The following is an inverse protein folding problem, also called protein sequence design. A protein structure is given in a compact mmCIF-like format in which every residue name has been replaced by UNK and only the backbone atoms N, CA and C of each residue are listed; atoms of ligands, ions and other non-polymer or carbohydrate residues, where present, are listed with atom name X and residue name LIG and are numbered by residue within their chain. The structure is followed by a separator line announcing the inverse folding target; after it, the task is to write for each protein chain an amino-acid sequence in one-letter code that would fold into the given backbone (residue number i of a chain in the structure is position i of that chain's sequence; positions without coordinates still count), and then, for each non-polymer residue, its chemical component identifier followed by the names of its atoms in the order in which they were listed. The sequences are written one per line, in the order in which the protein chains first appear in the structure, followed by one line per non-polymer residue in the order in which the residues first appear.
data_IF_749352276931
#
_entry.id   IF_749352276931
#
_cell.length_a   1.000
_cell.length_b   1.000
_cell.length_c   1.000
_cell.angle_alpha   90.00
_cell.angle_beta   90.00
_cell.angle_gamma   90.00
#
_symmetry.space_group_name_H-M   'P 1'
#
loop_
_entity.id
_entity.type
_entity.pdbx_description
1 polymer ?
#
# COMPACT_ATOMS: atom_id res chain seq x y z
N UNK A 1 -1.54 46.11 9.83
CA UNK A 1 -0.02 45.56 11.03
C UNK A 1 0.37 44.62 9.79
N UNK A 2 1.28 44.00 9.57
CA UNK A 2 1.78 42.48 8.47
C UNK A 2 2.48 41.99 10.00
N UNK A 3 1.32 40.96 10.55
CA UNK A 3 2.27 39.99 10.86
C UNK A 3 3.70 39.15 10.25
N UNK A 4 4.53 39.24 10.07
CA UNK A 4 5.57 39.18 9.97
C UNK A 4 6.32 37.87 10.47
N UNK A 5 6.43 36.50 10.26
CA UNK A 5 6.89 35.66 11.23
C UNK A 5 8.15 35.37 11.11
N UNK A 6 8.92 34.65 11.88
CA UNK A 6 10.53 34.80 11.40
C UNK A 6 10.76 33.37 11.88
N UNK A 7 11.39 32.53 10.65
CA UNK A 7 11.61 31.12 10.61
C UNK A 7 13.09 30.65 10.20
N UNK A 8 13.34 29.32 10.52
CA UNK A 8 14.81 29.43 10.47
C UNK A 8 15.16 28.39 9.29
N UNK A 9 15.23 28.74 8.03
CA UNK A 9 15.76 27.91 6.95
C UNK A 9 16.10 26.37 7.12
N UNK A 10 16.24 25.19 6.53
CA UNK A 10 16.51 24.27 6.94
C UNK A 10 17.77 23.66 6.11
N UNK A 11 17.78 24.56 5.21
CA UNK A 11 19.01 24.41 4.22
C UNK A 11 20.11 25.22 4.99
N UNK A 12 20.02 26.45 5.58
CA UNK A 12 21.10 27.44 5.56
C UNK A 12 21.30 27.41 6.94
N UNK A 13 20.50 27.34 8.04
CA UNK A 13 20.12 27.59 9.00
C UNK A 13 19.70 29.06 9.46
N UNK A 14 19.92 29.91 8.75
CA UNK A 14 19.34 31.19 8.79
C UNK A 14 18.21 31.70 8.69
N UNK A 15 17.47 32.71 9.96
CA UNK A 15 16.84 32.92 9.93
C UNK A 15 16.00 34.48 8.88
N UNK A 16 14.90 34.33 8.40
CA UNK A 16 13.99 34.84 7.23
C UNK A 16 12.66 35.09 7.58
N UNK A 17 12.20 36.02 6.63
CA UNK A 17 10.52 36.36 7.43
C UNK A 17 9.68 35.63 6.32
N UNK A 18 8.65 35.42 7.05
CA UNK A 18 8.02 34.67 5.78
C UNK A 18 6.34 35.58 6.28
N UNK A 19 5.94 36.26 5.05
CA UNK A 19 4.59 36.52 5.20
C UNK A 19 3.10 35.34 5.37
N UNK A 20 2.08 35.97 5.83
CA UNK A 20 1.23 34.96 6.33
C UNK A 20 0.74 34.43 4.78
N UNK A 21 1.04 34.92 3.81
CA UNK A 21 -0.02 34.84 2.46
C UNK A 21 1.17 33.32 2.45
N UNK A 22 2.05 32.99 2.92
CA UNK A 22 2.91 31.92 1.89
C UNK A 22 2.90 30.71 3.36
N UNK A 23 2.54 31.25 4.17
CA UNK A 23 2.32 30.05 5.31
C UNK A 23 1.54 28.16 5.17
N UNK A 24 0.86 29.00 3.84
CA UNK A 24 -0.03 27.17 3.11
C UNK A 24 0.74 26.16 2.61
N UNK A 25 2.18 26.52 2.14
CA UNK A 25 2.98 25.53 2.10
C UNK A 25 4.06 25.50 2.63
N UNK A 26 4.83 24.50 3.60
CA UNK A 26 4.96 24.17 4.28
C UNK A 26 7.22 24.59 4.08
N UNK A 27 7.21 25.43 3.58
CA UNK A 27 8.43 26.12 3.12
C UNK A 27 9.67 25.88 4.46
N UNK A 28 10.66 25.13 4.28
CA UNK A 28 11.58 24.83 5.67
C UNK A 28 12.74 25.66 4.86
N UNK A 29 12.45 26.50 3.66
CA UNK A 29 13.46 27.34 2.76
C UNK A 29 13.62 28.69 2.48
N UNK A 30 14.53 29.14 2.66
CA UNK A 30 14.35 30.50 2.55
C UNK A 30 14.24 31.13 1.04
N UNK A 31 13.74 30.06 0.26
CA UNK A 31 14.19 30.31 -1.34
C UNK A 31 14.97 30.35 -2.09
N UNK A 32 16.22 30.54 -1.68
CA UNK A 32 17.56 30.67 -2.04
C UNK A 32 17.80 29.01 -3.08
N UNK A 33 17.95 28.95 -3.76
CA UNK A 33 17.98 27.47 -4.69
C UNK A 33 18.81 26.11 -4.46
N UNK A 34 20.02 26.55 -3.41
CA UNK A 34 20.82 25.55 -2.88
C UNK A 34 20.16 25.43 -1.78
N UNK A 35 19.32 26.01 -1.00
CA UNK A 35 19.07 25.51 0.35
C UNK A 35 17.68 24.63 -0.42
N UNK A 36 16.75 24.38 -1.29
CA UNK A 36 15.66 24.16 -1.60
C UNK A 36 16.22 22.78 -2.06
N UNK A 37 17.54 22.87 -2.80
CA UNK A 37 18.14 21.63 -3.35
C UNK A 37 18.64 20.85 -1.92
N UNK A 38 18.98 20.96 -1.42
CA UNK A 38 19.77 20.48 0.12
C UNK A 38 18.65 20.09 1.01
N UNK A 39 17.56 20.73 0.93
CA UNK A 39 16.61 20.54 1.67
C UNK A 39 15.57 19.04 0.92
N UNK A 40 15.71 19.33 -0.43
CA UNK A 40 15.01 17.96 -1.41
C UNK A 40 16.00 16.58 -1.12
N UNK A 41 17.12 16.88 -1.03
CA UNK A 41 18.25 15.74 -1.04
C UNK A 41 17.94 15.15 0.14
N UNK A 42 17.66 15.96 1.38
CA UNK A 42 17.41 15.02 2.74
C UNK A 42 16.08 14.78 2.79
N UNK A 43 15.46 14.83 2.71
CA UNK A 43 13.67 14.50 2.53
C UNK A 43 13.93 13.04 1.45
N UNK A 44 14.66 13.27 0.64
CA UNK A 44 14.78 12.06 -0.64
C UNK A 44 15.75 11.14 0.03
N UNK A 45 16.69 11.12 1.08
CA UNK A 45 17.61 10.53 1.80
C UNK A 45 16.54 9.97 2.96
N UNK A 46 16.22 10.61 3.61
CA UNK A 46 14.54 9.88 4.75
C UNK A 46 13.73 9.20 4.36
N UNK A 47 13.10 9.95 3.09
CA UNK A 47 12.40 8.56 2.11
C UNK A 47 12.76 7.22 1.82
N UNK A 48 13.92 7.71 1.64
CA UNK A 48 14.65 6.54 1.40
C UNK A 48 14.91 4.87 2.56
N UNK A 49 15.67 6.00 3.50
CA UNK A 49 15.60 5.07 4.78
C UNK A 49 14.27 4.32 5.34
N UNK A 50 13.18 5.33 5.03
CA UNK A 50 11.85 4.66 5.71
C UNK A 50 11.55 3.91 5.21
N UNK A 51 11.38 4.17 3.52
CA UNK A 51 10.89 2.81 2.62
C UNK A 51 11.85 1.58 2.89
N UNK A 52 13.48 1.97 2.98
CA UNK A 52 14.21 0.43 3.39
C UNK A 52 13.70 -0.10 4.57
N UNK A 53 13.53 0.66 5.68
CA UNK A 53 12.72 0.23 7.17
C UNK A 53 11.68 -0.55 6.97
N UNK A 54 10.87 -0.28 5.85
CA UNK A 54 9.57 -0.79 6.07
C UNK A 54 9.78 -2.21 5.13
N UNK A 55 10.62 -2.40 4.15
CA UNK A 55 11.18 -3.57 3.49
C UNK A 55 11.71 -4.72 4.36
N UNK A 56 12.68 -4.11 5.56
CA UNK A 56 13.10 -5.14 6.49
C UNK A 56 12.29 -5.67 7.52
N UNK A 57 11.30 -4.48 7.63
CA UNK A 57 10.04 -5.15 8.61
C UNK A 57 9.33 -5.53 7.97
N UNK A 58 9.49 -6.01 6.49
CA UNK A 58 8.51 -7.01 6.81
C UNK A 58 6.68 -6.19 6.09
N UNK A 59 7.25 -4.95 6.43
CA UNK A 59 5.15 -4.29 6.18
C UNK A 59 5.32 -3.38 4.96
N UNK A 60 6.30 -3.55 4.12
CA UNK A 60 6.16 -2.80 2.46
C UNK A 60 6.53 -4.18 1.68
N UNK A 61 5.19 -4.40 1.14
CA UNK A 61 5.07 -5.48 -0.23
C UNK A 61 4.05 -4.57 -1.37
N UNK A 62 5.02 -4.50 -2.38
CA UNK A 62 4.61 -4.05 -3.85
C UNK A 62 3.06 -4.96 -4.47
N UNK A 63 2.31 -5.55 -3.31
CA UNK A 63 1.12 -6.33 -3.59
C UNK A 63 1.52 -7.84 -3.27
N UNK A 64 1.13 -8.38 -4.46
CA UNK A 64 0.86 -9.76 -4.46
C UNK A 64 1.69 -9.77 -5.85
N UNK A 65 2.97 -10.71 -5.92
CA UNK A 65 3.75 -10.95 -7.44
C UNK A 65 2.63 -11.18 -8.77
N UNK A 66 3.06 -10.39 -9.63
CA UNK A 66 2.13 -10.93 -11.05
C UNK A 66 1.85 -12.01 -11.42
N UNK A 67 3.45 -13.00 -11.66
CA UNK A 67 3.07 -14.36 -11.23
C UNK A 67 1.96 -14.94 -10.89
N UNK A 68 1.90 -14.86 -9.51
CA UNK A 68 0.95 -15.42 -8.70
C UNK A 68 -0.53 -15.02 -8.99
N UNK A 69 -0.43 -13.76 -9.59
CA UNK A 69 -1.85 -13.41 -9.97
C UNK A 69 -2.45 -13.62 -10.83
N UNK A 70 -1.65 -13.58 -11.83
CA UNK A 70 -1.60 -14.65 -13.42
C UNK A 70 -2.53 -16.00 -12.67
N UNK A 71 -1.27 -17.00 -12.06
CA UNK A 71 -1.51 -18.09 -11.48
C UNK A 71 -3.04 -18.71 -10.88
N UNK A 72 -3.32 -17.36 -9.92
CA UNK A 72 -4.76 -17.51 -9.47
C UNK A 72 -6.00 -17.18 -10.40
N UNK A 73 -6.15 -15.79 -11.61
CA UNK A 73 -6.51 -15.79 -11.98
C UNK A 73 -6.92 -16.71 -13.01
N UNK A 74 -6.02 -17.66 -13.42
CA UNK A 74 -6.33 -19.09 -14.32
C UNK A 74 -6.97 -20.30 -13.10
N UNK A 75 -6.06 -20.15 -12.30
CA UNK A 75 -6.89 -21.51 -11.52
C UNK A 75 -8.04 -21.11 -10.77
N UNK A 76 -9.01 -20.00 -10.26
CA UNK A 76 -10.01 -19.59 -9.86
C UNK A 76 -11.03 -19.43 -10.84
N UNK A 77 -11.11 -18.30 -12.02
CA UNK A 77 -11.59 -18.23 -13.00
C UNK A 77 -12.53 -17.49 -12.31
N UNK A 78 -13.77 -17.54 -11.26
CA UNK A 78 -14.58 -16.91 -10.82
C UNK A 78 -14.84 -16.16 -9.16
N UNK A 79 -15.34 -15.54 -8.79
CA UNK A 79 -15.46 -15.06 -7.99
C UNK A 79 -15.43 -16.02 -6.62
N UNK A 80 -14.73 -16.49 -5.94
CA UNK A 80 -14.95 -17.34 -4.86
C UNK A 80 -16.29 -16.97 -4.07
N UNK A 81 -16.19 -15.68 -3.54
CA UNK A 81 -17.36 -15.82 -2.96
C UNK A 81 -19.04 -15.82 -3.50
N UNK A 82 -18.97 -15.20 -4.67
CA UNK A 82 -20.44 -15.08 -5.23
C UNK A 82 -20.55 -15.42 -6.64
N UNK A 83 -19.16 -15.97 -7.02
CA UNK A 83 -19.23 -16.75 -8.50
C UNK A 83 -19.91 -15.96 -9.57
N UNK A 84 -19.20 -14.79 -9.77
CA UNK A 84 -18.98 -13.75 -10.65
C UNK A 84 -18.19 -14.01 -11.61
N UNK A 85 -18.33 -14.05 -12.78
CA UNK A 85 -17.58 -14.30 -14.05
C UNK A 85 -16.22 -13.29 -13.90
N UNK A 86 -15.04 -13.77 -14.62
CA UNK A 86 -13.82 -12.66 -14.36
C UNK A 86 -13.73 -11.61 -15.36
N UNK A 87 -13.97 -10.49 -14.94
CA UNK A 87 -13.72 -9.43 -15.59
C UNK A 87 -12.68 -8.71 -15.49
N UNK A 88 -11.72 -8.65 -16.69
CA UNK A 88 -10.18 -8.64 -16.53
C UNK A 88 -10.00 -7.14 -15.63
N UNK A 89 -11.12 -5.91 -15.75
CA UNK A 89 -11.10 -4.77 -14.76
C UNK A 89 -11.34 -5.07 -13.29
N UNK A 90 -11.93 -5.78 -13.15
CA UNK A 90 -12.86 -6.24 -11.76
C UNK A 90 -13.28 -7.06 -10.80
N UNK A 91 -11.66 -7.60 -10.90
CA UNK A 91 -11.52 -8.59 -10.13
C UNK A 91 -10.22 -8.30 -9.62
N UNK A 92 -9.80 -8.87 -8.56
CA UNK A 92 -8.64 -8.85 -6.90
C UNK A 92 -8.66 -9.74 -6.59
N UNK A 93 -7.02 -10.27 -6.21
CA UNK A 93 -6.35 -11.48 -5.35
C UNK A 93 -6.30 -11.19 -3.95
N UNK A 94 -6.82 -11.89 -3.50
CA UNK A 94 -7.14 -11.49 -1.90
C UNK A 94 -6.65 -12.55 -1.04
N UNK A 95 -6.15 -11.99 -0.07
CA UNK A 95 -5.16 -12.59 0.83
C UNK A 95 -6.38 -13.08 2.24
N UNK A 96 -6.10 -14.76 2.39
CA UNK A 96 -7.12 -15.44 2.81
C UNK A 96 -6.87 -15.16 4.41
N UNK A 97 -5.08 -14.93 4.71
CA UNK A 97 -4.90 -14.99 6.28
C UNK A 97 -4.17 -13.25 5.69
N UNK A 98 -4.36 -12.45 6.43
CA UNK A 98 -3.87 -11.06 6.35
C UNK A 98 -2.89 -10.34 5.84
N UNK A 99 -2.26 -9.69 5.54
CA UNK A 99 -0.36 -9.89 5.34
C UNK A 99 0.17 -9.13 6.80
N UNK A 100 -0.47 -8.37 7.47
CA UNK A 100 -0.80 -8.12 8.51
C UNK A 100 -0.95 -8.70 9.56
N UNK A 101 -1.02 -10.03 9.59
CA UNK A 101 -1.42 -11.20 10.32
C UNK A 101 -0.77 -12.20 9.69
N UNK A 102 0.61 -12.27 9.37
CA UNK A 102 1.89 -12.62 8.81
C UNK A 102 1.40 -13.82 7.71
N UNK A 103 0.37 -13.55 7.05
CA UNK A 103 -0.44 -13.82 5.80
C UNK A 103 1.16 -14.10 4.70
N UNK A 104 1.40 -15.58 3.62
CA UNK A 104 2.08 -15.47 2.75
C UNK A 104 1.76 -15.31 1.73
N UNK A 105 2.67 -14.44 0.55
CA UNK A 105 2.51 -14.67 -1.08
C UNK A 105 2.26 -16.14 -1.28
N UNK A 106 1.38 -17.07 -1.37
CA UNK A 106 1.52 -18.34 -1.69
C UNK A 106 0.22 -18.83 -2.33
N UNK A 107 -0.09 -19.69 -3.30
CA UNK A 107 -1.08 -20.24 -3.62
C UNK A 107 -2.43 -20.59 -2.75
N UNK A 108 -1.59 -20.91 -1.84
CA UNK A 108 -2.39 -21.88 -0.51
C UNK A 108 -3.12 -20.65 0.60
N UNK A 109 -2.86 -19.61 0.32
CA UNK A 109 -3.59 -18.52 1.18
C UNK A 109 -4.12 -17.53 -0.17
N UNK A 110 -3.78 -17.57 -1.17
CA UNK A 110 -4.44 -16.29 -2.28
C UNK A 110 -6.11 -16.73 -3.04
N UNK A 111 -6.94 -16.00 -2.94
CA UNK A 111 -8.13 -15.98 -3.70
C UNK A 111 -8.59 -15.11 -4.43
N UNK A 112 -9.12 -15.35 -5.26
CA UNK A 112 -9.96 -14.62 -6.61
C UNK A 112 -11.58 -13.90 -6.00
N UNK A 113 -11.35 -12.93 -6.14
CA UNK A 113 -12.76 -11.95 -5.65
C UNK A 113 -13.17 -10.98 -6.44
N UNK A 114 -14.03 -10.71 -6.73
CA UNK A 114 -14.62 -9.62 -7.41
C UNK A 114 -14.47 -8.02 -6.64
N UNK A 115 -14.34 -6.80 -7.16
CA UNK A 115 -14.16 -5.68 -6.67
C UNK A 115 -15.03 -5.71 -5.37
N UNK A 116 -16.55 -6.15 -5.74
CA UNK A 116 -17.84 -5.98 -4.82
C UNK A 116 -17.54 -6.42 -3.34
N UNK A 117 -17.00 -7.51 -3.65
CA UNK A 117 -16.74 -8.83 -2.64
C UNK A 117 -15.46 -8.59 -2.13
N UNK A 118 -14.61 -8.63 -2.33
CA UNK A 118 -13.12 -7.89 -1.67
C UNK A 118 -13.58 -6.67 -0.99
N UNK A 119 -14.28 -5.57 -1.26
CA UNK A 119 -14.64 -4.48 -0.48
C UNK A 119 -15.02 -4.90 0.67
N UNK A 120 -16.53 -5.88 0.47
CA UNK A 120 -17.22 -6.70 1.44
C UNK A 120 -16.91 -7.13 2.40
N UNK A 121 -15.40 -8.23 2.21
CA UNK A 121 -14.19 -8.68 3.20
C UNK A 121 -13.93 -8.01 4.45
N UNK A 122 -13.33 -6.90 3.37
CA UNK A 122 -12.61 -5.67 4.25
C UNK A 122 -13.44 -4.99 5.31
N UNK A 123 -14.91 -5.11 4.07
CA UNK A 123 -15.98 -4.09 5.68
C UNK A 123 -16.25 -5.11 6.94
N UNK A 124 -16.59 -5.95 6.49
CA UNK A 124 -17.24 -7.40 7.86
C UNK A 124 -16.15 -7.87 8.46
N UNK A 125 -14.95 -7.58 7.98
CA UNK A 125 -13.42 -8.70 8.54
C UNK A 125 -13.34 -9.97 8.14
N UNK A 126 -12.37 -9.91 7.22
CA UNK A 126 -11.41 -11.12 6.82
C UNK A 126 -11.96 -12.94 7.22
N UNK A 127 -12.00 -12.63 8.96
CA UNK A 127 -12.35 -13.73 9.87
C UNK A 127 -13.22 -14.12 9.57
N UNK A 128 -14.53 -13.26 9.00
CA UNK A 128 -16.29 -14.03 8.56
C UNK A 128 -15.85 -14.92 7.51
N UNK A 129 -14.96 -14.66 7.15
CA UNK A 129 -14.84 -15.47 5.47
C UNK A 129 -13.92 -16.86 5.01
N UNK A 130 -12.82 -16.53 6.29
CA UNK A 130 -11.63 -17.52 6.39
C UNK A 130 -12.49 -18.97 6.23
N UNK A 131 -13.37 -19.22 6.76
CA UNK A 131 -13.64 -21.10 6.96
C UNK A 131 -14.15 -21.33 5.75
N UNK A 132 -14.97 -20.57 4.60
CA UNK A 132 -15.22 -20.60 3.32
C UNK A 132 -13.80 -20.65 2.35
N UNK A 133 -12.97 -19.68 2.14
CA UNK A 133 -11.82 -19.16 1.62
C UNK A 133 -11.12 -20.80 2.01
N UNK A 134 -10.97 -21.33 3.06
CA UNK A 134 -9.91 -22.31 3.29
C UNK A 134 -10.32 -23.62 3.12
N UNK A 135 -11.85 -23.72 3.02
CA UNK A 135 -12.52 -25.01 2.47
C UNK A 135 -12.06 -24.76 1.05
N UNK A 136 -12.40 -23.49 0.27
CA UNK A 136 -12.18 -24.00 -0.78
C UNK A 136 -10.84 -24.03 -1.37
N UNK A 137 -9.55 -23.70 -0.67
CA UNK A 137 -8.12 -23.91 -1.10
C UNK A 137 -8.17 -25.37 -0.75
N UNK A 138 -8.05 -26.07 0.02
CA UNK A 138 -8.63 -27.76 0.22
C UNK A 138 -8.95 -28.69 -0.65
N UNK A 139 -9.86 -27.91 -1.10
CA UNK A 139 -10.63 -29.02 -2.46
C UNK A 139 -10.25 -29.08 -3.63
N UNK A 140 -9.17 -28.00 -3.96
CA UNK A 140 -8.10 -28.15 -5.01
C UNK A 140 -6.96 -28.50 -4.95
N UNK A 141 -6.42 -29.04 -3.02
CA UNK A 141 -5.27 -30.25 -2.99
C UNK A 141 -5.25 -30.91 -3.45
N UNK A 142 -7.32 -31.50 -3.18
CA UNK A 142 -8.10 -33.42 -3.26
C UNK A 142 -7.98 -33.36 -4.89
N UNK A 143 -7.87 -32.57 -5.80
CA UNK A 143 -8.04 -32.35 -7.56
C UNK A 143 -6.91 -32.50 -8.34
N UNK A 144 -5.65 -32.44 -7.39
CA UNK A 144 -4.10 -32.03 -8.25
C UNK A 144 -4.06 -33.56 -7.85
N UNK A 145 -4.22 -34.67 -8.13
CA UNK A 145 -3.92 -36.25 -7.87
C UNK A 145 -4.36 -36.80 -9.02
#
# INVERSE_FOLDING_TARGET
MTNERTVICAGCLQKYNVSQTTMYRNRRSCGKLICMEVINLKVASENAKKKQKKINNGTFRNGVPIDLKQIVYKRDALCINCSSEFKENKMQVHHVIPVSDNGLDNLNNLVLLCEKCHVKVHQEGCEKYYGKFRSYIKSLEKTSV
#
